data_IF_329636558953
#
_entry.id   IF_329636558953
#
_cell.length_a   1.000
_cell.length_b   1.000
_cell.length_c   1.000
_cell.angle_alpha   90.00
_cell.angle_beta   90.00
_cell.angle_gamma   90.00
#
_symmetry.space_group_name_H-M   'P 1'
#
loop_
_entity.id
_entity.type
_entity.pdbx_description
1 polymer ?
#
# COMPACT_ATOMS: atom_id res chain seq x y z
N UNK A 1 -0.64 -9.47 14.05
CA UNK A 1 0.34 -8.51 12.97
C UNK A 1 -0.68 -7.22 13.22
N UNK A 2 -1.77 -6.94 13.08
CA UNK A 2 -2.61 -5.72 13.31
C UNK A 2 -2.38 -4.66 14.41
N UNK A 3 -2.05 -5.60 16.12
CA UNK A 3 -1.60 -4.43 16.54
C UNK A 3 -0.35 -3.79 16.49
N UNK A 4 0.80 -4.80 15.89
CA UNK A 4 2.07 -4.53 15.36
C UNK A 4 1.93 -3.12 14.54
N UNK A 5 1.35 -3.17 13.83
CA UNK A 5 0.83 -2.53 12.69
C UNK A 5 0.49 -0.96 13.31
N UNK A 6 -0.22 -0.86 13.96
CA UNK A 6 -1.27 -0.08 14.80
C UNK A 6 -0.25 0.61 16.03
N UNK A 7 0.56 0.30 16.57
CA UNK A 7 1.09 0.59 17.76
C UNK A 7 2.61 1.41 17.01
N UNK A 8 2.96 0.85 15.96
CA UNK A 8 4.14 1.34 14.77
C UNK A 8 4.03 2.57 14.85
N UNK A 9 2.61 2.91 14.27
CA UNK A 9 2.61 4.16 13.60
C UNK A 9 2.18 5.07 14.59
N UNK A 10 1.77 4.90 16.14
CA UNK A 10 1.83 5.75 17.13
C UNK A 10 3.22 5.74 18.09
N UNK A 11 3.88 5.14 17.79
CA UNK A 11 5.17 4.99 18.48
C UNK A 11 5.85 6.32 17.98
N UNK A 12 5.75 6.79 16.39
CA UNK A 12 6.19 7.63 15.51
C UNK A 12 5.67 9.10 16.30
N UNK A 13 4.65 8.84 17.30
CA UNK A 13 4.33 10.29 18.16
C UNK A 13 4.37 10.04 19.38
N UNK A 14 5.66 9.88 20.13
CA UNK A 14 5.85 9.51 20.83
C UNK A 14 4.95 9.39 22.74
N UNK A 15 4.19 8.33 22.50
CA UNK A 15 3.29 8.03 23.82
C UNK A 15 4.11 6.82 24.58
N UNK A 16 5.09 6.96 25.56
CA UNK A 16 5.89 6.51 26.54
C UNK A 16 4.99 4.99 26.81
N UNK A 17 3.75 4.59 26.56
CA UNK A 17 2.98 3.96 27.17
C UNK A 17 2.02 2.31 26.72
N UNK A 18 2.54 2.32 25.36
CA UNK A 18 2.22 1.20 24.60
C UNK A 18 3.36 -0.48 24.23
N UNK A 19 2.39 -1.24 24.19
CA UNK A 19 3.49 -2.50 24.39
C UNK A 19 4.27 -1.74 22.73
N UNK A 20 5.47 -2.50 23.06
CA UNK A 20 6.41 -2.16 21.66
C UNK A 20 5.48 -2.95 20.95
N UNK A 21 5.77 -2.28 19.35
CA UNK A 21 5.48 -3.13 17.95
C UNK A 21 6.04 -4.07 17.90
N UNK A 22 6.94 -4.31 18.07
CA UNK A 22 7.93 -5.48 17.90
C UNK A 22 7.86 -6.52 18.97
N UNK A 23 7.31 -6.33 19.99
CA UNK A 23 6.73 -7.61 21.31
C UNK A 23 5.52 -8.31 20.51
N UNK A 24 4.18 -7.44 19.73
CA UNK A 24 3.17 -7.96 19.12
C UNK A 24 3.26 -8.29 17.49
N UNK A 25 4.84 -7.75 17.05
CA UNK A 25 5.32 -8.41 15.79
C UNK A 25 5.66 -9.84 15.85
N UNK A 26 6.50 -9.39 17.36
CA UNK A 26 7.48 -11.26 17.45
C UNK A 26 6.31 -12.05 17.89
N UNK A 27 5.70 -12.18 19.01
CA UNK A 27 4.06 -13.20 18.42
C UNK A 27 3.46 -13.18 17.38
N UNK A 28 3.12 -12.60 16.88
CA UNK A 28 2.61 -12.54 14.96
C UNK A 28 3.25 -13.36 14.41
N UNK A 29 4.85 -13.62 14.38
CA UNK A 29 6.09 -14.48 14.10
C UNK A 29 5.79 -15.99 14.10
N UNK A 30 5.80 -15.79 15.67
CA UNK A 30 5.95 -17.59 16.02
C UNK A 30 4.72 -18.31 15.51
N UNK A 31 3.72 -18.01 14.91
CA UNK A 31 2.25 -18.28 14.14
C UNK A 31 2.44 -18.11 12.86
N UNK A 32 3.41 -17.11 12.11
CA UNK A 32 3.45 -17.12 10.70
C UNK A 32 3.69 -18.25 10.04
N UNK A 33 4.01 -19.39 10.45
CA UNK A 33 4.56 -21.15 9.61
C UNK A 33 2.55 -21.01 9.32
N UNK A 34 2.45 -21.59 10.79
CA UNK A 34 0.99 -22.35 10.75
C UNK A 34 0.01 -21.67 10.12
N UNK A 35 0.01 -20.23 9.69
CA UNK A 35 -0.94 -19.57 8.93
C UNK A 35 -0.64 -20.19 7.41
N UNK A 36 0.47 -19.61 7.26
CA UNK A 36 1.39 -19.98 5.77
C UNK A 36 1.20 -21.72 5.35
N UNK A 37 0.92 -22.89 6.20
CA UNK A 37 0.52 -23.89 5.83
C UNK A 37 -0.94 -23.83 5.78
N UNK A 38 -1.89 -23.16 5.78
CA UNK A 38 -3.13 -22.82 4.74
C UNK A 38 -3.80 -22.19 4.39
N UNK A 39 -4.41 -23.17 3.47
CA UNK A 39 -4.92 -22.86 2.23
C UNK A 39 -5.82 -21.81 2.33
N UNK A 40 -5.85 -20.86 1.49
CA UNK A 40 -7.10 -19.53 1.46
C UNK A 40 -6.41 -18.22 1.40
N UNK A 41 -7.40 -17.28 1.16
CA UNK A 41 -6.87 -16.17 1.73
C UNK A 41 -6.39 -15.58 2.81
N UNK A 42 -6.70 -16.06 4.02
CA UNK A 42 -5.67 -15.97 5.26
C UNK A 42 -3.95 -15.67 5.12
N UNK A 43 -4.15 -16.60 4.25
CA UNK A 43 -2.17 -16.76 3.85
C UNK A 43 -1.42 -15.61 3.21
N UNK A 44 -2.79 -14.96 2.48
CA UNK A 44 -2.62 -13.90 1.57
C UNK A 44 -2.41 -12.73 2.65
N UNK A 45 -3.51 -12.80 3.50
CA UNK A 45 -3.27 -11.54 4.36
C UNK A 45 -2.35 -11.51 5.18
N UNK A 46 -2.24 -12.69 5.69
CA UNK A 46 -1.13 -12.85 6.98
C UNK A 46 0.47 -12.21 5.82
N UNK A 47 0.89 -12.61 4.98
CA UNK A 47 1.67 -12.08 4.19
C UNK A 47 1.79 -10.41 3.65
N UNK A 48 0.76 -10.19 3.61
CA UNK A 48 0.07 -8.50 3.36
C UNK A 48 0.59 -7.86 4.54
N UNK A 49 -0.06 -8.32 6.08
CA UNK A 49 0.12 -7.70 7.10
C UNK A 49 1.92 -7.48 7.23
N UNK A 50 2.45 -8.64 6.88
CA UNK A 50 3.77 -9.46 7.67
C UNK A 50 4.86 -7.78 6.72
N UNK A 51 4.33 -7.42 5.47
CA UNK A 51 5.29 -6.53 3.96
C UNK A 51 4.97 -5.05 4.94
N UNK A 52 3.36 -5.27 4.79
CA UNK A 52 3.21 -3.75 5.46
C UNK A 52 3.88 -3.06 6.76
N UNK A 53 3.19 -4.28 7.88
CA UNK A 53 4.75 -3.56 8.80
C UNK A 53 6.15 -3.10 8.61
N UNK A 54 6.73 -4.53 8.10
CA UNK A 54 8.33 -4.27 7.30
C UNK A 54 8.60 -2.78 6.76
N UNK A 55 7.41 -2.49 5.82
CA UNK A 55 7.86 -0.88 5.07
C UNK A 55 8.01 0.47 6.36
N UNK A 56 6.76 -0.12 7.30
CA UNK A 56 6.43 0.91 8.18
C UNK A 56 7.81 0.90 9.25
N UNK A 57 8.70 0.18 9.93
CA UNK A 57 9.78 -0.15 10.15
C UNK A 57 11.54 -0.04 9.97
N UNK A 58 12.34 0.53 10.50
CA UNK A 58 13.73 0.68 10.15
C UNK A 58 14.35 -0.31 11.22
N UNK A 59 13.80 -1.58 11.37
CA UNK A 59 14.62 -2.95 12.10
C UNK A 59 15.31 -2.84 11.21
N UNK A 60 17.00 -2.65 11.67
CA UNK A 60 18.07 -3.29 11.34
C UNK A 60 18.14 -5.03 11.40
N UNK A 61 17.40 -5.70 12.03
CA UNK A 61 18.04 -7.41 12.53
C UNK A 61 16.81 -7.81 11.42
N UNK A 62 16.82 -7.15 10.10
CA UNK A 62 15.97 -7.83 8.79
C UNK A 62 17.17 -8.29 8.10
N UNK A 63 17.27 -9.61 7.62
CA UNK A 63 17.88 -10.64 6.62
C UNK A 63 16.95 -10.61 5.13
N UNK A 64 15.66 -11.02 5.36
CA UNK A 64 15.13 -10.59 4.13
C UNK A 64 14.30 -9.37 3.58
N UNK A 65 14.61 -8.80 2.48
CA UNK A 65 14.39 -7.74 2.11
C UNK A 65 12.69 -7.80 1.73
N UNK A 66 11.92 -6.29 2.17
CA UNK A 66 10.27 -6.82 2.05
C UNK A 66 10.35 -6.85 0.46
N UNK A 67 10.66 -6.42 -0.38
CA UNK A 67 10.69 -6.95 -2.26
C UNK A 67 10.43 -8.41 -2.23
N UNK A 68 11.48 -8.84 -1.80
CA UNK A 68 11.09 -10.75 -1.92
C UNK A 68 9.74 -11.24 -0.95
N UNK A 69 9.32 -11.04 0.13
CA UNK A 69 8.35 -11.12 0.60
C UNK A 69 6.84 -10.78 -0.43
N UNK A 70 7.02 -10.07 -1.01
CA UNK A 70 5.92 -9.27 -1.89
C UNK A 70 6.21 -10.64 -2.99
N UNK A 71 7.31 -11.09 -3.39
CA UNK A 71 7.19 -11.94 -4.43
C UNK A 71 6.80 -13.11 -4.27
N UNK A 72 6.74 -13.44 -3.11
CA UNK A 72 6.65 -15.02 -2.23
C UNK A 72 4.63 -14.76 -2.31
N UNK A 73 4.44 -13.48 -1.87
CA UNK A 73 2.68 -13.19 -2.20
C UNK A 73 2.39 -12.93 -3.27
N UNK A 74 3.08 -12.40 -4.20
CA UNK A 74 2.61 -12.55 -5.74
C UNK A 74 2.61 -14.06 -6.10
N UNK A 75 3.66 -15.18 -6.03
CA UNK A 75 2.78 -16.29 -6.62
C UNK A 75 1.90 -16.76 -5.84
N UNK A 76 2.04 -16.30 -4.48
CA UNK A 76 0.63 -17.05 -3.73
C UNK A 76 -0.78 -16.83 -4.20
N UNK A 77 -0.85 -14.71 -4.49
CA UNK A 77 -1.77 -14.78 -5.03
C UNK A 77 -2.48 -15.31 -6.67
N UNK A 78 -0.85 -15.36 -7.77
CA UNK A 78 -1.27 -15.99 -8.62
C UNK A 78 -2.11 -17.25 -8.57
N UNK A 79 -1.00 -17.94 -7.70
CA UNK A 79 -0.97 -19.57 -7.11
C UNK A 79 -3.26 -19.68 -7.17
N UNK A 80 -3.16 -18.78 -6.25
CA UNK A 80 -4.83 -18.23 -6.25
C UNK A 80 -5.85 -18.28 -7.14
N UNK A 81 -5.59 -17.88 -8.53
CA UNK A 81 -5.82 -17.53 -9.76
C UNK A 81 -6.67 -15.59 -9.40
N UNK A 82 -6.37 -15.10 -7.83
CA UNK A 82 -7.28 -13.72 -8.02
C UNK A 82 -6.63 -12.62 -8.55
N UNK A 83 -5.44 -12.71 -10.09
CA UNK A 83 -5.29 -11.95 -10.99
C UNK A 83 -6.34 -12.18 -12.28
N UNK A 84 -7.27 -13.30 -11.70
CA UNK A 84 -8.56 -13.82 -13.04
C UNK A 84 -9.89 -13.14 -12.35
N UNK A 85 -10.53 -12.15 -13.51
CA UNK A 85 -11.59 -11.83 -13.54
C UNK A 85 -12.74 -13.23 -12.87
N UNK A 86 -12.33 -14.17 -13.92
CA UNK A 86 -12.97 -15.32 -13.52
C UNK A 86 -13.13 -15.95 -12.15
N UNK A 87 -12.00 -15.60 -11.35
CA UNK A 87 -12.25 -15.92 -9.60
C UNK A 87 -13.13 -15.00 -8.73
N UNK A 88 -13.71 -14.55 -9.46
CA UNK A 88 -14.70 -13.62 -8.67
C UNK A 88 -16.38 -13.98 -9.62
N UNK A 89 -16.39 -14.38 -10.41
CA UNK A 89 -17.68 -14.93 -10.99
C UNK A 89 -18.68 -15.98 -9.45
N UNK A 90 -20.03 -14.90 -9.32
CA UNK A 90 -21.07 -15.64 -8.51
C UNK A 90 -21.61 -16.99 -9.24
N UNK A 91 -21.98 -17.74 -8.28
CA UNK A 91 -22.75 -19.09 -8.75
C UNK A 91 -24.38 -18.64 -8.81
N UNK A 92 -24.72 -18.82 -9.66
CA UNK A 92 -26.08 -18.32 -10.30
C UNK A 92 -27.59 -18.93 -9.30
N UNK A 93 -26.89 -20.39 -8.84
CA UNK A 93 -27.83 -20.90 -7.88
C UNK A 93 -27.43 -20.76 -6.36
N UNK A 94 -27.50 -19.42 -5.90
CA UNK A 94 -27.51 -19.24 -4.32
C UNK A 94 -28.19 -18.20 -3.63
N UNK A 95 -29.21 -18.50 -2.75
CA UNK A 95 -30.21 -17.83 -2.20
C UNK A 95 -29.29 -16.25 -1.94
N UNK A 96 -30.12 -15.42 -1.53
CA UNK A 96 -29.81 -14.11 -1.24
C UNK A 96 -28.83 -14.14 -0.22
N UNK A 97 -29.05 -14.47 0.84
CA UNK A 97 -27.93 -15.01 2.56
C UNK A 97 -26.94 -15.11 1.24
N UNK A 98 -26.67 -16.08 1.12
CA UNK A 98 -25.31 -17.05 0.60
C UNK A 98 -24.66 -16.01 -0.69
N UNK A 99 -25.65 -15.65 -1.78
CA UNK A 99 -24.94 -14.43 -2.64
C UNK A 99 -24.14 -13.41 -1.91
N UNK A 100 -24.71 -12.86 -0.41
CA UNK A 100 -24.25 -11.85 -0.16
C UNK A 100 -23.06 -12.20 0.47
N UNK A 101 -23.13 -13.18 1.22
CA UNK A 101 -21.72 -13.72 1.89
C UNK A 101 -20.53 -13.88 0.91
N UNK A 102 -21.18 -14.66 -0.71
CA UNK A 102 -20.17 -14.86 -1.48
C UNK A 102 -19.63 -13.31 -2.29
N UNK A 103 -20.14 -12.62 -2.18
CA UNK A 103 -19.49 -11.13 -3.18
C UNK A 103 -19.14 -10.18 -1.69
N UNK A 104 -19.08 -10.84 -0.58
CA UNK A 104 -18.27 -10.05 0.69
C UNK A 104 -16.99 -10.81 0.38
N UNK A 105 -17.06 -12.09 0.31
CA UNK A 105 -15.66 -12.88 0.37
C UNK A 105 -15.01 -12.49 -0.99
N UNK A 106 -15.57 -12.63 -2.07
CA UNK A 106 -14.84 -12.13 -3.39
C UNK A 106 -14.09 -10.54 -3.28
N UNK A 107 -15.18 -9.57 -2.40
CA UNK A 107 -14.43 -8.07 -2.65
C UNK A 107 -13.37 -8.01 -1.57
N UNK A 108 -13.56 -8.95 -0.16
CA UNK A 108 -12.17 -9.43 0.15
C UNK A 108 -11.21 -9.81 -0.51
N UNK A 109 -11.66 -11.06 -1.21
CA UNK A 109 -10.22 -11.44 -2.35
C UNK A 109 -9.84 -10.32 -2.90
N UNK A 110 -10.68 -9.60 -3.54
CA UNK A 110 -10.57 -8.60 -4.33
C UNK A 110 -9.54 -7.51 -4.43
N UNK A 111 -9.85 -6.65 -2.72
CA UNK A 111 -9.03 -5.77 -2.34
C UNK A 111 -7.52 -6.01 -1.98
N UNK A 112 -7.76 -7.97 -1.19
CA UNK A 112 -5.97 -8.37 -1.10
C UNK A 112 -5.31 -8.13 -2.10
N UNK A 113 -5.93 -8.69 -3.73
CA UNK A 113 -4.84 -8.37 -4.45
C UNK A 113 -4.33 -7.34 -5.16
N UNK A 114 -5.35 -5.98 -4.65
CA UNK A 114 -5.21 -4.81 -5.25
C UNK A 114 -4.40 -4.12 -4.38
N UNK A 115 -4.69 -4.74 -2.69
CA UNK A 115 -3.70 -4.24 -2.07
C UNK A 115 -1.69 -5.07 -2.24
N UNK A 116 -1.71 -6.35 -2.59
CA UNK A 116 -0.67 -6.21 -3.31
C UNK A 116 0.01 -5.72 -4.30
N UNK A 117 -1.24 -5.75 -5.29
CA UNK A 117 -0.38 -5.01 -6.79
C UNK A 117 0.19 -4.02 -6.14
N UNK A 118 -0.28 -2.70 -5.26
CA UNK A 118 -0.16 -1.58 -4.42
C UNK A 118 0.86 -1.63 -3.92
N UNK A 119 1.47 -2.64 -2.96
CA UNK A 119 2.77 -2.67 -2.29
C UNK A 119 3.85 -3.41 -3.14
N UNK A 120 3.95 -4.12 -4.03
CA UNK A 120 4.60 -4.33 -5.04
C UNK A 120 5.11 -3.01 -5.92
N UNK A 121 4.04 -2.13 -6.14
CA UNK A 121 4.64 -0.92 -7.39
C UNK A 121 5.35 0.18 -6.32
N UNK A 122 4.80 0.15 -5.11
CA UNK A 122 5.45 1.24 -4.12
C UNK A 122 6.99 0.86 -3.63
N UNK A 123 6.99 -0.50 -3.37
CA UNK A 123 8.57 -1.13 -2.75
C UNK A 123 9.59 -1.17 -3.86
N UNK A 124 8.82 -1.95 -5.41
CA UNK A 124 9.83 -1.57 -6.48
C UNK A 124 10.15 -0.14 -7.18
N UNK A 125 9.33 0.58 -6.66
CA UNK A 125 9.55 1.98 -7.15
C UNK A 125 10.73 2.17 -6.02
N UNK A 126 10.68 2.31 -4.85
CA UNK A 126 11.52 2.98 -4.02
C UNK A 126 12.75 2.28 -3.69
N UNK A 127 12.86 0.71 -4.22
CA UNK A 127 14.32 0.12 -4.58
C UNK A 127 14.46 -0.35 -5.82
N UNK A 128 14.14 0.66 -6.49
CA UNK A 128 14.93 0.26 -8.20
C UNK A 128 14.55 -0.70 -8.81
N UNK A 129 13.47 -1.63 -8.34
CA UNK A 129 13.47 -3.19 -8.62
C UNK A 129 12.18 -3.71 -9.49
N UNK A 130 12.07 -4.64 -10.40
CA UNK A 130 11.59 -5.10 -11.14
C UNK A 130 10.38 -5.26 -10.39
N UNK A 131 8.86 -5.05 -11.29
CA UNK A 131 7.77 -5.18 -10.48
C UNK A 131 7.52 -7.23 -10.67
N UNK A 132 6.78 -7.97 -9.39
CA UNK A 132 6.99 -9.09 -9.42
C UNK A 132 5.47 -9.18 -9.94
N UNK A 133 4.42 -8.75 -10.08
CA UNK A 133 3.03 -8.67 -10.76
C UNK A 133 3.41 -7.26 -12.22
N UNK A 134 2.46 -8.15 -13.71
CA UNK A 134 2.47 -7.57 -15.03
C UNK A 134 1.17 -6.91 -14.95
N UNK A 135 1.07 -5.49 -15.32
CA UNK A 135 -0.35 -5.59 -15.34
C UNK A 135 -0.79 -6.19 -16.71
N UNK A 136 -0.04 -6.94 -17.93
CA UNK A 136 -0.27 -7.42 -18.91
C UNK A 136 -0.96 -8.83 -18.17
N UNK A 137 -0.66 -9.25 -17.45
CA UNK A 137 -1.19 -10.31 -16.93
C UNK A 137 -2.27 -10.43 -15.77
N UNK A 138 -3.30 -9.31 -15.74
CA UNK A 138 -4.22 -8.83 -14.80
C UNK A 138 -5.16 -8.32 -16.02
N UNK A 139 -6.67 -9.05 -15.07
CA UNK A 139 -7.94 -8.81 -16.17
C UNK A 139 -8.90 -8.58 -15.26
N UNK A 140 -8.47 -8.24 -13.65
CA UNK A 140 -10.20 -8.12 -12.80
C UNK A 140 -9.75 -6.85 -12.90
N UNK A 141 -11.05 -6.47 -12.65
CA UNK A 141 -11.20 -4.73 -12.21
C UNK A 141 -11.26 -4.30 -11.05
N UNK A 142 -10.89 -2.70 -10.64
CA UNK A 142 -10.75 -2.57 -9.53
C UNK A 142 -12.34 -2.59 -8.57
N UNK A 143 -12.50 -2.57 -7.30
CA UNK A 143 -13.64 -2.60 -6.44
C UNK A 143 -14.39 -1.51 -6.97
N UNK A 144 -15.59 -1.80 -6.76
CA UNK A 144 -16.35 -0.74 -7.31
C UNK A 144 -16.78 0.17 -6.12
N UNK A 145 -16.43 1.73 -6.77
CA UNK A 145 -16.31 2.63 -5.64
C UNK A 145 -17.56 3.77 -5.65
N UNK A 146 -18.32 3.72 -4.64
CA UNK A 146 -19.53 5.08 -4.82
C UNK A 146 -19.25 6.19 -4.20
N UNK A 147 -18.73 7.21 -4.97
CA UNK A 147 -18.52 8.68 -3.91
C UNK A 147 -20.30 9.08 -3.71
N UNK A 148 -21.14 8.69 -4.15
CA UNK A 148 -22.76 9.72 -4.98
C UNK A 148 -23.14 9.23 -2.97
N UNK A 149 -22.79 8.42 -2.15
CA UNK A 149 -23.69 8.40 -1.08
C UNK A 149 -23.05 8.74 0.36
N UNK A 150 -24.23 10.27 0.47
CA UNK A 150 -23.91 10.94 1.68
C UNK A 150 -23.61 10.36 2.64
N UNK A 151 -22.53 10.47 3.14
CA UNK A 151 -21.59 9.75 4.91
C UNK A 151 -22.41 10.73 5.54
N UNK A 152 -22.74 10.21 6.83
CA UNK A 152 -23.20 10.98 7.66
C UNK A 152 -22.04 12.03 8.55
N UNK A 153 -22.15 13.36 9.03
CA UNK A 153 -20.77 13.64 9.20
C UNK A 153 -19.94 13.20 10.53
N UNK A 154 -20.20 12.72 11.35
CA UNK A 154 -19.72 11.75 12.09
C UNK A 154 -19.00 10.70 11.79
N UNK A 155 -19.22 10.10 10.68
CA UNK A 155 -18.43 8.80 10.14
C UNK A 155 -17.59 8.90 9.85
N UNK A 156 -16.43 8.46 10.12
CA UNK A 156 -15.17 8.17 9.54
C UNK A 156 -15.01 7.43 8.76
N UNK A 157 -14.52 7.46 7.41
CA UNK A 157 -14.20 6.64 6.31
C UNK A 157 -13.60 5.74 6.72
N UNK A 158 -12.97 5.61 7.46
CA UNK A 158 -11.89 4.17 7.93
C UNK A 158 -12.49 3.72 9.20
N UNK A 159 -13.68 3.64 9.24
CA UNK A 159 -14.44 2.54 10.28
C UNK A 159 -14.49 1.20 9.41
N UNK A 160 -14.68 0.12 10.40
CA UNK A 160 -14.79 -0.78 9.78
C UNK A 160 -16.44 -1.00 10.03
N UNK A 161 -17.01 -0.47 8.55
CA UNK A 161 -18.20 -0.56 7.98
C UNK A 161 -18.66 -1.81 7.67
N UNK A 162 -19.82 -2.69 7.32
CA UNK A 162 -19.99 -3.73 7.05
C UNK A 162 -20.63 -3.61 5.69
N UNK A 163 -20.39 -4.43 4.36
CA UNK A 163 -20.53 -4.60 2.92
C UNK A 163 -21.61 -4.09 2.75
N UNK A 164 -21.39 -2.91 1.81
CA UNK A 164 -22.39 -2.42 0.96
C UNK A 164 -23.07 -0.87 1.61
N UNK A 165 -22.70 -0.36 3.09
CA UNK A 165 -22.23 0.76 3.94
C UNK A 165 -21.83 1.58 2.80
N UNK A 166 -22.53 3.10 3.30
CA UNK A 166 -22.01 4.32 2.25
C UNK A 166 -20.53 4.14 3.22
N UNK A 167 -20.29 4.06 4.00
CA UNK A 167 -19.05 4.65 4.93
C UNK A 167 -17.95 3.15 4.20
N UNK A 168 -18.42 1.58 3.60
CA UNK A 168 -17.58 0.96 2.58
C UNK A 168 -17.32 1.58 2.09
N UNK A 169 -18.11 2.09 0.86
CA UNK A 169 -18.36 2.14 -0.18
C UNK A 169 -16.67 3.67 -0.34
N UNK A 170 -17.01 4.78 0.74
CA UNK A 170 -16.47 5.63 0.66
C UNK A 170 -15.05 5.14 1.29
N UNK A 171 -14.58 4.53 1.54
CA UNK A 171 -13.36 3.65 1.89
C UNK A 171 -12.59 2.98 1.08
N UNK A 172 -13.59 2.28 0.44
CA UNK A 172 -13.43 1.96 -1.15
C UNK A 172 -12.91 2.66 -2.58
N UNK A 173 -13.51 4.02 -2.06
CA UNK A 173 -13.29 4.88 -3.02
C UNK A 173 -11.75 5.39 -2.63
N UNK A 174 -11.45 5.90 -1.21
CA UNK A 174 -9.86 6.41 -1.03
C UNK A 174 -8.89 5.04 -1.52
N UNK A 175 -9.73 3.82 -0.60
CA UNK A 175 -8.07 2.32 -1.31
C UNK A 175 -8.80 2.44 -3.12
N UNK A 176 -9.29 2.31 -3.73
CA UNK A 176 -9.25 2.64 -5.28
C UNK A 176 -8.31 3.70 -6.06
N UNK A 177 -8.26 4.93 -5.24
CA UNK A 177 -7.74 5.90 -5.62
C UNK A 177 -6.14 5.95 -5.49
N UNK A 178 -5.90 5.18 -4.12
CA UNK A 178 -4.58 4.80 -3.70
C UNK A 178 -4.05 4.04 -4.92
N UNK A 179 -4.82 2.83 -5.03
CA UNK A 179 -4.28 1.84 -6.11
C UNK A 179 -4.13 2.67 -7.25
N UNK A 180 -4.97 3.33 -7.66
CA UNK A 180 -4.53 4.04 -9.57
C UNK A 180 -3.41 4.96 -9.49
N UNK A 181 -3.07 5.36 -8.49
CA UNK A 181 -1.80 6.31 -8.11
C UNK A 181 -0.75 5.19 -8.11
N UNK A 182 -0.65 4.24 -7.27
CA UNK A 182 0.33 2.92 -7.72
C UNK A 182 0.34 2.09 -9.22
N UNK A 183 -0.80 2.12 -9.14
CA UNK A 183 -0.62 1.67 -11.39
C UNK A 183 0.08 2.80 -12.23
N UNK A 184 -0.14 3.90 -11.62
CA UNK A 184 0.88 4.78 -12.45
C UNK A 184 2.10 5.06 -12.10
N UNK A 185 3.04 4.95 -10.75
CA UNK A 185 3.80 4.61 -10.21
C UNK A 185 4.51 2.82 -11.16
N UNK A 186 3.67 2.27 -10.92
CA UNK A 186 4.01 0.74 -11.96
C UNK A 186 4.57 1.01 -13.34
N UNK A 187 3.68 1.93 -14.57
CA UNK A 187 3.87 2.44 -15.34
C UNK A 187 5.13 3.39 -15.36
N UNK A 188 5.46 3.99 -14.54
CA UNK A 188 6.84 4.57 -15.00
C UNK A 188 8.13 4.01 -14.22
N UNK A 189 8.15 2.99 -13.48
CA UNK A 189 8.87 1.92 -13.22
C UNK A 189 9.31 1.36 -14.47
N UNK A 190 7.91 0.64 -15.08
CA UNK A 190 8.37 -0.25 -16.38
C UNK A 190 8.69 0.46 -17.28
N UNK A 191 8.67 1.90 -17.90
CA UNK A 191 9.61 2.80 -18.44
C UNK A 191 10.67 2.58 -18.66
N UNK A 192 10.93 3.12 -16.84
CA UNK A 192 12.39 3.26 -16.52
C UNK A 192 12.89 2.22 -16.42
N UNK A 193 12.96 1.13 -16.52
CA UNK A 193 13.40 0.01 -16.18
C UNK A 193 13.51 -1.23 -17.49
N UNK A 194 12.44 -1.36 -18.04
CA UNK A 194 12.26 -2.05 -19.37
C UNK A 194 13.63 -1.87 -20.33
N UNK A 195 14.44 -3.47 -20.72
CA UNK A 195 15.47 -3.04 -21.27
C UNK A 195 15.44 -2.41 -22.67
N UNK A 196 17.03 -1.26 -22.55
CA UNK A 196 16.89 -0.78 -23.99
C UNK A 196 16.60 -1.46 -25.11
N UNK A 197 17.51 -2.99 -25.32
CA UNK A 197 17.44 -3.65 -26.31
C UNK A 197 16.17 -3.91 -26.62
N UNK A 198 15.22 -4.10 -25.94
CA UNK A 198 13.76 -3.75 -26.53
C UNK A 198 13.01 -2.86 -27.33
N UNK A 199 13.90 -1.51 -26.67
CA UNK A 199 13.06 0.01 -27.17
C UNK A 199 14.07 0.19 -28.17
N UNK A 200 13.49 -0.15 -29.58
CA UNK A 200 13.63 -0.15 -31.24
C UNK A 200 13.43 0.69 -31.81
N UNK A 201 12.59 1.86 -30.75
CA UNK A 201 12.30 3.56 -31.19
C UNK A 201 13.37 4.61 -30.62
N UNK A 202 13.51 5.39 -31.23
CA UNK A 202 14.17 6.54 -31.47
C UNK A 202 13.85 7.66 -30.08
N UNK A 203 14.48 8.52 -29.40
CA UNK A 203 14.36 9.20 -28.49
C UNK A 203 12.78 10.44 -28.51
N UNK A 204 11.68 10.53 -29.39
CA UNK A 204 10.83 10.92 -29.65
C UNK A 204 9.71 10.21 -28.69
N UNK A 205 10.14 8.75 -28.28
CA UNK A 205 9.24 7.62 -27.62
C UNK A 205 9.53 8.33 -25.55
N UNK A 206 9.92 8.42 -25.81
CA UNK A 206 10.03 8.80 -24.11
C UNK A 206 9.62 9.99 -23.45
N UNK A 207 9.42 11.43 -24.10
CA UNK A 207 9.21 12.56 -24.07
C UNK A 207 7.73 12.20 -23.95
N UNK A 208 7.32 11.62 -25.04
CA UNK A 208 6.03 11.40 -25.16
C UNK A 208 5.40 10.39 -24.40
N UNK A 209 5.48 9.47 -23.67
CA UNK A 209 5.13 8.64 -22.45
C UNK A 209 5.49 9.88 -21.50
N UNK A 210 6.27 10.25 -20.84
CA UNK A 210 6.87 10.83 -19.81
C UNK A 210 5.62 12.21 -19.84
N UNK A 211 4.96 12.68 -20.84
CA UNK A 211 4.12 13.75 -21.43
C UNK A 211 2.96 12.95 -20.76
N UNK A 212 2.36 11.89 -21.36
CA UNK A 212 1.43 11.44 -21.23
C UNK A 212 1.14 10.53 -19.77
N UNK A 213 2.55 10.28 -18.77
CA UNK A 213 2.53 9.70 -17.50
C UNK A 213 1.97 10.89 -16.48
N UNK A 214 2.71 12.08 -17.27
CA UNK A 214 2.31 13.46 -16.18
C UNK A 214 0.87 13.82 -16.29
N UNK A 215 0.49 13.79 -17.27
CA UNK A 215 -0.75 14.23 -17.78
C UNK A 215 -1.61 13.21 -16.71
N UNK A 216 -1.51 12.03 -17.01
CA UNK A 216 -2.54 11.03 -16.02
C UNK A 216 -2.47 11.03 -14.57
N UNK A 217 -1.36 11.53 -13.92
CA UNK A 217 -1.12 11.56 -12.93
C UNK A 217 -2.11 13.26 -12.41
N UNK A 218 -1.62 14.28 -13.26
CA UNK A 218 -2.65 15.32 -13.07
C UNK A 218 -3.87 15.28 -12.69
N UNK A 219 -4.87 14.34 -13.83
CA UNK A 219 -6.20 13.92 -13.40
C UNK A 219 -6.18 13.13 -12.43
N UNK A 220 -5.12 11.92 -12.06
CA UNK A 220 -5.50 11.75 -11.10
C UNK A 220 -5.46 12.41 -9.80
N UNK A 221 -4.53 13.55 -9.87
CA UNK A 221 -4.68 14.39 -8.65
C UNK A 221 -5.67 15.03 -8.41
N UNK A 222 -6.02 16.26 -9.84
CA UNK A 222 -7.56 16.56 -9.44
C UNK A 222 -8.72 15.93 -9.19
N UNK A 223 -8.66 14.34 -9.07
CA UNK A 223 -9.84 13.65 -9.02
C UNK A 223 -9.92 13.31 -7.20
N UNK A 224 -9.28 13.85 -6.66
CA UNK A 224 -8.54 13.92 -5.22
C UNK A 224 -9.72 14.51 -4.60
N UNK A 225 -9.88 15.99 -5.03
CA UNK A 225 -11.00 16.99 -4.82
C UNK A 225 -12.49 16.05 -4.49
N UNK A 226 -12.39 14.82 -4.84
CA UNK A 226 -13.94 14.30 -5.07
C UNK A 226 -13.86 13.39 -4.21
N UNK A 227 -12.96 13.02 -3.22
CA UNK A 227 -13.01 11.97 -2.31
C UNK A 227 -13.83 12.26 -1.14
N UNK A 228 -14.40 11.41 -0.12
CA UNK A 228 -15.05 11.74 1.10
C UNK A 228 -14.03 11.91 1.74
N UNK A 229 -13.10 12.49 2.29
CA UNK A 229 -11.91 13.19 2.89
C UNK A 229 -12.65 13.89 4.35
N UNK A 230 -12.59 13.98 5.39
CA UNK A 230 -13.03 14.78 6.63
C UNK A 230 -12.23 16.04 6.14
N UNK A 231 -12.92 16.77 6.24
CA UNK A 231 -12.46 18.15 5.97
C UNK A 231 -11.60 18.77 7.34
N UNK A 232 -10.42 19.16 7.14
CA UNK A 232 -9.38 19.19 8.24
C UNK A 232 -10.65 20.26 8.69
N UNK A 233 -11.02 20.71 9.70
CA UNK A 233 -11.46 22.01 10.56
C UNK A 233 -10.23 22.90 10.89
N UNK A 234 -9.64 23.87 10.34
CA UNK A 234 -9.06 24.69 10.91
C UNK A 234 -9.36 25.88 11.79
N UNK A 235 -10.13 25.47 12.53
CA UNK A 235 -10.92 26.09 13.52
C UNK A 235 -10.79 25.53 15.44
N UNK A 236 -9.69 24.94 15.46
CA UNK A 236 -9.09 24.32 16.66
C UNK A 236 -7.41 25.36 16.94
N UNK A 237 -7.85 26.33 18.03
CA UNK A 237 -6.55 26.90 17.79
C UNK A 237 -5.55 25.93 18.41
N UNK A 238 -4.16 26.39 18.23
CA UNK A 238 -3.49 25.17 18.79
C UNK A 238 -3.28 25.18 20.35
N UNK A 239 -3.09 24.02 20.56
CA UNK A 239 -3.21 23.98 22.11
C UNK A 239 -1.78 24.94 22.59
N UNK A 240 -2.20 25.61 23.50
CA UNK A 240 -0.64 26.62 23.54
C UNK A 240 0.31 25.37 24.91
N UNK A 241 1.43 25.15 24.23
CA UNK A 241 2.13 24.23 24.05
C UNK A 241 3.08 25.55 25.54
N UNK A 242 3.02 24.78 26.52
CA UNK A 242 4.21 25.45 27.68
C UNK A 242 5.22 24.71 27.05
N UNK A 243 6.39 25.71 26.43
CA UNK A 243 7.72 25.84 26.06
C UNK A 243 8.53 25.41 27.64
N UNK A 244 8.88 24.18 27.32
CA UNK A 244 10.47 23.72 28.11
C UNK A 244 11.19 22.64 27.29
N UNK A 245 12.46 23.27 26.54
CA UNK A 245 13.72 23.07 26.27
C UNK A 245 14.04 23.19 25.14
N UNK A 246 14.46 23.90 24.24
CA UNK A 246 14.98 24.28 23.39
C UNK A 246 16.36 24.06 22.57
N UNK A 247 16.58 22.47 23.11
CA UNK A 247 18.10 22.14 23.01
C UNK A 247 18.31 21.06 22.00
N UNK A 248 16.97 20.39 21.14
CA UNK A 248 16.73 19.40 20.62
C UNK A 248 16.99 19.55 18.59
N UNK A 249 17.04 20.71 18.36
CA UNK A 249 17.15 20.92 16.97
C UNK A 249 18.43 21.20 16.18
N UNK A 250 19.20 21.81 17.04
CA UNK A 250 20.65 21.98 16.88
C UNK A 250 21.89 21.01 16.88
N UNK A 251 21.69 20.10 16.65
CA UNK A 251 23.15 19.11 16.95
C UNK A 251 23.10 18.09 15.80
N UNK A 252 22.18 18.63 14.85
CA UNK A 252 22.24 17.75 13.29
C UNK A 252 22.83 18.16 11.87
N UNK A 253 22.90 19.64 12.44
CA UNK A 253 24.07 19.91 11.10
C UNK A 253 25.06 20.50 10.91
N UNK A 254 26.14 20.21 12.32
CA UNK A 254 27.52 20.07 12.48
C UNK A 254 28.47 19.10 13.08
N UNK A 255 27.73 17.77 12.67
CA UNK A 255 28.87 16.89 12.61
C UNK A 255 29.31 16.61 11.21
N UNK A 256 30.59 16.91 11.35
CA UNK A 256 31.59 16.91 10.26
C UNK A 256 31.55 15.37 9.48
N UNK A 257 31.12 14.31 9.79
CA UNK A 257 31.15 13.05 9.75
C UNK A 257 30.11 12.20 8.22
N UNK A 258 29.53 13.19 7.82
CA UNK A 258 28.86 12.36 7.22
C UNK A 258 29.19 13.12 5.28
N UNK A 259 30.52 13.40 5.30
CA UNK A 259 31.10 14.37 3.91
C UNK A 259 32.14 13.43 3.19
N UNK A 260 32.54 11.99 3.75
CA UNK A 260 33.61 10.84 3.26
C UNK A 260 32.89 9.89 2.55
N UNK A 261 31.91 9.27 2.77
CA UNK A 261 31.14 8.35 2.07
C UNK A 261 30.23 8.32 0.65
N UNK A 262 30.24 9.65 0.43
CA UNK A 262 29.66 10.06 -1.05
C UNK A 262 30.89 10.01 -2.03
N UNK A 263 31.68 10.46 -1.91
CA UNK A 263 32.97 10.48 -3.13
C UNK A 263 33.90 9.30 -3.21
N UNK A 264 33.43 7.95 -2.18
CA UNK A 264 34.37 6.60 -2.40
C UNK A 264 33.74 5.31 -3.55
N UNK A 265 32.40 5.55 -3.45
CA UNK A 265 31.89 5.03 -4.71
C UNK A 265 31.80 5.37 -6.01
N UNK A 266 32.45 6.84 -6.34
CA UNK A 266 32.43 7.50 -7.66
C UNK A 266 34.08 6.60 -8.14
N UNK A 267 34.99 6.03 -7.46
CA UNK A 267 36.44 5.93 -8.30
C UNK A 267 36.52 4.34 -8.34
N UNK A 268 35.17 3.68 -8.36
CA UNK A 268 35.36 2.00 -9.04
C UNK A 268 34.23 1.81 -9.37
N UNK A 269 34.08 2.30 -10.62
CA UNK A 269 33.82 2.23 -11.97
C UNK A 269 34.71 2.65 -12.77
#
# INVERSE_FOLDING_TARGET
MTLAIGTAQVHKFNWNGVYDAETHYNRAMTRLADVLARDGIERLQALLLVCQYRMGTTSSNTTTSVWHLIGVAARTCLEMGLHRAATYALPGTLDEAGRKVKEEEMETKRRCFWSLVALDRVTSLALGRPLALQLEDIDVDLPPSSTADQLPEDSSPLSSAPYGTPQYRAATSVFVHIVRYRLICGKIINALHRSAKHVMFPNTSYEEMRTALAKELQEWHTETANLPLVKSDTAASPPVYHTSSPYAITSLVQSPSARGYIQHQRSTK
#
